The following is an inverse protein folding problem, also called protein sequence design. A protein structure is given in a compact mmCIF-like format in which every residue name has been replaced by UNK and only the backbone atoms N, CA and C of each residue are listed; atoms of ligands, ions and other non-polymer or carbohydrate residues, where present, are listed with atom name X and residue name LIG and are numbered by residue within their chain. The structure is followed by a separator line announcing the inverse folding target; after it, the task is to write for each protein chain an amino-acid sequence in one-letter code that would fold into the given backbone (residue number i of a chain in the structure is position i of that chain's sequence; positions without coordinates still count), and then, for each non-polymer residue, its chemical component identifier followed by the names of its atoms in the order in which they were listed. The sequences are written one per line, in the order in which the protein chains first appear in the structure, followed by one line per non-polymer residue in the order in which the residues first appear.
data_IF_499895541080
#
_entry.id   IF_499895541080
#
_cell.length_a   1.000
_cell.length_b   1.000
_cell.length_c   1.000
_cell.angle_alpha   90.00
_cell.angle_beta   90.00
_cell.angle_gamma   90.00
#
_symmetry.space_group_name_H-M   'P 1'
#
loop_
_entity.id
_entity.type
_entity.pdbx_description
1 polymer ?
#
# COMPACT_ATOMS: atom_id res chain seq x y z
N UNK A 1 -28.32 67.59 2.47
CA UNK A 1 -27.10 68.72 2.62
C UNK A 1 -26.16 67.55 2.72
N UNK A 2 -25.73 67.82 1.10
CA UNK A 2 -24.73 67.28 0.25
C UNK A 2 -23.21 67.83 0.32
N UNK A 3 -22.27 67.25 0.43
CA UNK A 3 -20.97 67.06 -0.41
C UNK A 3 -20.15 65.88 0.26
N UNK A 4 -19.44 65.19 -0.71
CA UNK A 4 -18.74 65.83 -1.83
C UNK A 4 -17.65 65.03 -2.10
N UNK A 5 -17.54 64.59 -3.78
CA UNK A 5 -17.05 63.68 -4.20
C UNK A 5 -15.31 64.14 -4.08
N UNK A 6 -14.47 63.10 -4.30
CA UNK A 6 -12.98 62.83 -4.66
C UNK A 6 -12.88 61.70 -5.08
N UNK A 7 -12.05 61.71 -5.96
CA UNK A 7 -11.41 60.67 -6.64
C UNK A 7 -10.20 60.57 -6.52
N UNK A 8 -9.27 59.73 -6.47
CA UNK A 8 -7.71 59.46 -7.10
C UNK A 8 -7.47 58.22 -7.16
N UNK A 9 -7.20 57.41 -8.07
CA UNK A 9 -6.64 56.45 -8.17
C UNK A 9 -5.67 56.00 -8.28
N UNK A 10 -4.57 54.95 -8.14
CA UNK A 10 -3.17 54.43 -8.29
C UNK A 10 -2.54 54.30 -7.04
N UNK A 11 -2.08 52.66 -6.89
CA UNK A 11 -1.21 53.00 -6.27
C UNK A 11 -0.68 51.24 -6.21
N UNK A 12 -0.63 50.80 -6.98
CA UNK A 12 -0.52 49.31 -7.41
C UNK A 12 0.66 49.07 -6.35
N UNK A 13 0.17 47.81 -5.46
CA UNK A 13 1.74 47.60 -4.19
C UNK A 13 0.88 45.79 -4.35
N UNK A 14 0.97 45.20 -5.46
CA UNK A 14 1.33 43.74 -5.85
C UNK A 14 2.45 42.93 -4.96
N UNK A 15 2.11 42.77 -3.58
CA UNK A 15 3.25 42.13 -2.38
C UNK A 15 2.46 40.79 -2.65
N UNK A 16 2.83 40.25 -3.94
CA UNK A 16 2.69 38.60 -4.49
C UNK A 16 3.85 37.90 -3.21
N UNK A 17 3.27 37.70 -1.65
CA UNK A 17 4.49 36.98 -1.21
C UNK A 17 4.29 35.79 -2.10
N UNK A 18 5.00 35.38 -2.80
CA UNK A 18 5.84 33.92 -3.36
C UNK A 18 5.87 32.78 -1.88
N UNK A 19 4.78 31.85 -1.24
CA UNK A 19 5.18 30.78 -0.39
C UNK A 19 6.72 30.65 -1.16
N UNK A 20 7.86 30.77 -0.54
CA UNK A 20 8.92 29.58 -0.92
C UNK A 20 8.73 28.71 -0.86
N UNK A 21 8.66 27.84 -2.00
CA UNK A 21 8.70 26.22 -2.46
C UNK A 21 9.68 25.95 -1.48
N UNK A 22 9.25 25.62 -0.87
CA UNK A 22 10.45 24.39 0.36
C UNK A 22 9.80 23.23 -0.80
N UNK A 23 11.12 23.24 -1.51
CA UNK A 23 11.43 22.34 -1.92
C UNK A 23 11.56 20.79 -0.76
N UNK A 24 10.45 19.73 -0.62
CA UNK A 24 10.31 19.00 0.08
C UNK A 24 11.50 18.36 -0.28
N UNK A 25 12.91 18.37 0.25
CA UNK A 25 13.43 16.88 0.09
C UNK A 25 12.77 15.57 0.18
N UNK A 26 12.11 15.10 -0.91
CA UNK A 26 11.15 13.77 -0.94
C UNK A 26 12.38 13.20 -0.22
N UNK A 27 12.06 12.22 1.07
CA UNK A 27 12.97 11.65 1.79
C UNK A 27 12.94 10.18 0.80
N UNK A 28 14.19 9.73 0.91
CA UNK A 28 14.37 8.55 -0.32
C UNK A 28 13.78 7.50 -0.06
N UNK A 29 13.33 7.19 1.77
CA UNK A 29 12.45 6.36 2.20
C UNK A 29 10.90 6.46 1.86
N UNK A 30 10.35 7.66 0.99
CA UNK A 30 9.27 8.57 0.44
C UNK A 30 8.49 7.00 -0.73
N UNK A 31 10.18 6.80 -1.49
CA UNK A 31 9.85 6.16 -2.25
C UNK A 31 10.18 4.35 -2.27
N UNK A 32 10.80 4.02 -1.27
CA UNK A 32 10.94 2.73 -0.65
C UNK A 32 9.57 2.20 -0.18
N UNK A 33 8.79 3.26 0.25
CA UNK A 33 7.59 3.02 0.73
C UNK A 33 6.79 2.93 0.02
N UNK A 34 6.60 3.70 -1.12
CA UNK A 34 5.39 3.40 -2.19
C UNK A 34 5.52 2.32 -3.13
N UNK A 35 7.06 1.54 -2.99
CA UNK A 35 7.29 0.58 -4.11
C UNK A 35 6.46 -0.43 -3.21
N UNK A 36 7.10 -0.82 -1.57
CA UNK A 36 6.06 -1.93 -0.76
C UNK A 36 4.52 -1.59 -0.90
N UNK A 37 4.18 -0.20 -0.73
CA UNK A 37 3.04 -0.54 -0.57
C UNK A 37 2.18 -0.96 -2.10
N UNK A 38 2.80 -0.77 -3.60
CA UNK A 38 2.70 -1.63 -4.35
C UNK A 38 2.60 -2.80 -4.73
N UNK A 39 3.77 -3.04 -4.17
CA UNK A 39 4.07 -4.82 -3.92
C UNK A 39 2.92 -5.43 -3.03
N UNK A 40 2.56 -4.80 -1.72
CA UNK A 40 2.13 -5.23 -0.79
C UNK A 40 0.35 -5.43 -1.81
N UNK A 41 -0.17 -3.95 -2.14
CA UNK A 41 -1.54 -4.35 -2.93
C UNK A 41 -1.70 -4.98 -4.12
N UNK A 42 -0.36 -5.22 -4.45
CA UNK A 42 -0.76 -5.91 -6.08
C UNK A 42 -0.80 -7.29 -5.31
N UNK A 43 -0.21 -8.13 -4.53
CA UNK A 43 -0.16 -9.36 -3.24
C UNK A 43 -1.27 -9.64 -2.91
N UNK A 44 -1.93 -8.67 -2.35
CA UNK A 44 -3.55 -8.83 -1.72
C UNK A 44 -4.41 -9.05 -2.97
N UNK A 45 -3.97 -8.24 -3.83
CA UNK A 45 -5.22 -8.06 -4.92
C UNK A 45 -5.49 -9.81 -5.85
N UNK A 46 -3.89 -10.13 -6.33
CA UNK A 46 -3.87 -11.15 -6.57
C UNK A 46 -4.00 -12.84 -6.04
N UNK A 47 -3.81 -12.23 -4.39
CA UNK A 47 -3.56 -13.65 -3.83
C UNK A 47 -3.71 -13.65 -2.72
N UNK A 48 -5.04 -12.43 -2.16
CA UNK A 48 -5.52 -12.21 -0.72
C UNK A 48 -4.61 -11.97 0.26
N UNK A 49 -3.17 -12.35 -0.04
CA UNK A 49 -2.33 -11.88 1.18
C UNK A 49 -1.21 -11.46 0.45
N UNK A 50 -0.62 -10.71 1.85
CA UNK A 50 1.03 -10.36 1.08
C UNK A 50 1.99 -10.79 2.48
N UNK A 51 3.16 -11.54 1.93
CA UNK A 51 3.90 -11.77 3.36
C UNK A 51 5.06 -11.35 2.51
N UNK A 52 6.46 -11.21 3.66
CA UNK A 52 7.53 -10.42 3.51
C UNK A 52 8.34 -11.11 4.58
N UNK A 53 9.50 -11.40 4.36
CA UNK A 53 10.72 -12.18 5.27
C UNK A 53 11.14 -11.17 6.07
N UNK A 54 11.30 -11.35 7.47
CA UNK A 54 12.24 -10.09 8.09
C UNK A 54 13.23 -9.36 7.68
N UNK A 55 14.48 -10.72 7.11
CA UNK A 55 15.57 -11.05 7.00
C UNK A 55 15.66 -9.92 5.57
N UNK A 56 14.55 -9.92 4.78
CA UNK A 56 14.34 -9.07 3.19
C UNK A 56 14.10 -7.78 3.39
N UNK A 57 13.48 -7.47 4.76
CA UNK A 57 12.60 -6.27 5.34
C UNK A 57 13.56 -5.28 5.56
N UNK A 58 13.45 -4.40 4.10
CA UNK A 58 13.98 -2.72 4.15
C UNK A 58 13.31 -1.91 5.00
N UNK A 59 11.56 -2.36 5.87
CA UNK A 59 11.62 -1.13 6.49
C UNK A 59 11.34 -1.59 7.65
N UNK A 60 10.88 -0.81 9.30
CA UNK A 60 10.31 -1.95 10.23
C UNK A 60 9.23 -2.23 9.86
N UNK A 61 8.96 -3.55 10.72
CA UNK A 61 7.73 -4.61 10.59
C UNK A 61 6.11 -3.92 11.51
N UNK A 62 6.06 -2.46 11.62
CA UNK A 62 5.48 -1.69 12.37
C UNK A 62 4.81 -0.77 11.20
N UNK A 63 6.12 -0.18 10.47
CA UNK A 63 5.91 0.46 8.99
C UNK A 63 5.35 -0.67 8.11
N UNK A 64 5.61 -1.67 7.93
CA UNK A 64 5.21 -2.28 6.69
C UNK A 64 3.70 -2.89 7.31
N UNK A 65 3.19 -3.04 8.45
CA UNK A 65 1.90 -3.21 8.73
C UNK A 65 1.28 -2.18 8.45
N UNK A 66 1.49 -0.82 8.79
CA UNK A 66 1.35 0.64 8.10
C UNK A 66 0.62 0.51 7.20
N UNK A 67 1.52 -0.16 5.57
CA UNK A 67 1.98 0.12 4.63
C UNK A 67 0.37 -0.88 4.09
N UNK A 68 0.52 -2.35 4.83
CA UNK A 68 -0.18 -2.95 4.47
C UNK A 68 -2.08 -2.88 4.96
N UNK A 69 -2.01 -2.17 6.10
CA UNK A 69 -3.07 -1.58 6.29
C UNK A 69 -3.64 -0.53 5.43
N UNK A 70 -2.74 0.67 5.01
CA UNK A 70 -3.26 1.23 3.98
C UNK A 70 -3.66 0.80 2.35
N UNK A 71 -3.07 -0.20 2.50
CA UNK A 71 -3.18 -0.49 1.04
C UNK A 71 -4.42 -1.80 0.67
N UNK A 72 -4.66 -2.32 2.14
CA UNK A 72 -6.05 -2.78 1.85
C UNK A 72 -7.22 -1.66 2.41
N UNK A 73 -6.80 -0.55 2.55
CA UNK A 73 -8.05 0.38 2.85
C UNK A 73 -8.14 0.77 1.39
N UNK A 74 -7.43 0.91 0.69
CA UNK A 74 -7.25 1.20 -0.95
C UNK A 74 -8.40 0.57 -1.73
N UNK A 75 -8.35 -0.68 -1.23
CA UNK A 75 -9.29 -2.10 -1.84
C UNK A 75 -10.14 -1.68 -1.38
N UNK A 76 -10.58 -1.07 -0.30
CA UNK A 76 -11.75 -1.26 0.08
C UNK A 76 -12.31 -1.98 1.36
N UNK A 77 -11.01 -2.76 2.07
CA UNK A 77 -11.17 -4.20 2.25
C UNK A 77 -10.17 -3.98 3.70
N UNK A 78 -10.47 -5.12 5.35
CA UNK A 78 -9.65 -5.33 5.73
C UNK A 78 -8.52 -6.16 5.94
N UNK A 79 -7.45 -5.83 6.54
CA UNK A 79 -6.07 -6.98 6.38
C UNK A 79 -6.17 -7.42 8.11
N UNK A 80 -6.47 -8.67 8.34
CA UNK A 80 -4.90 -9.03 9.66
C UNK A 80 -3.64 -9.22 9.50
N UNK A 81 -2.90 -8.58 10.57
CA UNK A 81 -1.55 -8.65 10.19
C UNK A 81 -1.33 -9.69 10.70
N UNK A 82 0.25 -10.91 10.62
CA UNK A 82 0.62 -12.06 11.61
C UNK A 82 2.08 -11.57 11.73
N UNK A 83 2.72 -11.22 12.58
CA UNK A 83 3.75 -11.33 12.40
C UNK A 83 4.43 -13.25 13.29
N UNK A 84 5.26 -13.47 12.64
CA UNK A 84 6.29 -14.41 12.92
C UNK A 84 7.57 -14.63 13.28
N UNK A 85 8.29 -15.54 13.78
CA UNK A 85 9.74 -15.24 13.90
C UNK A 85 10.92 -15.08 13.02
N UNK A 86 9.99 -15.32 11.52
CA UNK A 86 10.67 -15.30 10.57
C UNK A 86 10.04 -14.59 9.15
N UNK A 87 8.76 -13.96 9.52
CA UNK A 87 8.25 -13.43 8.15
C UNK A 87 7.40 -12.28 8.88
N UNK A 88 6.55 -11.32 8.24
CA UNK A 88 5.49 -10.41 8.57
C UNK A 88 4.59 -11.00 7.37
N UNK A 89 3.17 -11.28 7.67
CA UNK A 89 2.40 -11.51 6.80
C UNK A 89 1.34 -10.80 6.74
N UNK A 90 0.34 -10.27 5.99
CA UNK A 90 -0.99 -9.38 5.96
C UNK A 90 -2.14 -10.14 5.16
N UNK A 91 -3.10 -10.73 5.45
CA UNK A 91 -4.17 -11.44 5.19
C UNK A 91 -5.26 -10.88 4.86
N UNK A 92 -6.28 -10.38 3.54
CA UNK A 92 -7.30 -10.31 3.58
C UNK A 92 -8.83 -10.91 4.64
N UNK A 93 -9.43 -10.55 5.62
CA UNK A 93 -10.10 -11.26 6.52
C UNK A 93 -11.46 -11.72 5.75
N UNK A 94 -12.27 -10.77 4.60
CA UNK A 94 -13.28 -11.31 3.89
C UNK A 94 -12.48 -12.07 2.14
N UNK A 95 -10.97 -12.92 2.30
CA UNK A 95 -11.23 -13.81 1.53
C UNK A 95 -10.92 -15.06 1.03
N UNK A 96 -11.52 -15.51 0.28
CA UNK A 96 -11.94 -15.04 -0.71
C UNK A 96 -13.55 -14.95 -0.83
N UNK A 97 -13.91 -13.94 -1.27
CA UNK A 97 -15.11 -12.81 -1.44
C UNK A 97 -16.15 -13.28 -2.96
N UNK A 98 -15.20 -12.83 -3.87
CA UNK A 98 -15.69 -13.51 -4.94
C UNK A 98 -15.52 -15.01 -5.76
N UNK A 99 -16.39 -15.58 -6.97
CA UNK A 99 -16.14 -16.63 -7.75
C UNK A 99 -14.65 -16.38 -8.25
N UNK A 100 -14.29 -15.24 -9.03
CA UNK A 100 -12.75 -15.09 -9.52
C UNK A 100 -12.09 -15.70 -8.34
N UNK A 101 -12.32 -14.75 -7.34
CA UNK A 101 -11.00 -15.19 -6.37
C UNK A 101 -11.43 -16.54 -5.40
N UNK A 102 -11.86 -17.17 -5.51
CA UNK A 102 -12.26 -18.87 -5.26
C UNK A 102 -11.76 -19.55 -6.43
N UNK A 103 -11.75 -19.45 -7.61
CA UNK A 103 -11.26 -19.89 -8.56
C UNK A 103 -9.99 -20.17 -8.60
N UNK A 104 -8.99 -18.66 -8.28
CA UNK A 104 -7.56 -18.49 -8.14
C UNK A 104 -7.18 -19.23 -6.62
N UNK A 105 -7.79 -19.22 -5.53
CA UNK A 105 -7.80 -20.17 -4.29
C UNK A 105 -7.77 -21.73 -4.84
N UNK A 106 -8.72 -22.19 -5.69
CA UNK A 106 -9.12 -23.88 -6.15
C UNK A 106 -7.87 -23.78 -7.24
N UNK A 107 -7.51 -23.20 -7.94
CA UNK A 107 -5.99 -23.16 -8.70
C UNK A 107 -4.98 -23.60 -7.88
N UNK A 108 -4.99 -22.72 -6.81
CA UNK A 108 -3.61 -22.70 -6.05
C UNK A 108 -3.87 -24.27 -5.27
N UNK A 109 -4.86 -24.61 -4.69
CA UNK A 109 -5.24 -25.71 -3.94
C UNK A 109 -4.62 -26.88 -5.03
N UNK A 110 -4.88 -26.94 -6.02
CA UNK A 110 -4.71 -28.05 -7.10
C UNK A 110 -3.42 -28.01 -7.36
N UNK A 111 -2.69 -27.00 -7.37
CA UNK A 111 -1.24 -27.04 -8.18
C UNK A 111 -0.39 -27.29 -6.75
N UNK A 112 -0.88 -27.28 -5.58
CA UNK A 112 0.11 -27.62 -4.45
C UNK A 112 -0.20 -29.45 -4.29
N UNK A 113 -1.63 -29.48 -3.94
CA UNK A 113 -1.69 -30.89 -4.25
C UNK A 113 -0.68 -31.50 -5.32
N UNK A 114 -1.01 -31.65 -6.73
CA UNK A 114 -0.12 -31.80 -7.21
C UNK A 114 1.42 -32.09 -7.21
N UNK A 115 2.06 -30.67 -6.19
CA UNK A 115 3.69 -30.70 -6.10
C UNK A 115 3.76 -31.74 -4.69
N UNK A 116 2.46 -32.02 -3.78
CA UNK A 116 2.74 -32.78 -2.83
C UNK A 116 2.78 -34.66 -3.40
N UNK A 117 1.81 -34.43 -4.18
CA UNK A 117 1.55 -35.91 -5.04
C UNK A 117 3.15 -36.03 -5.64
N UNK A 118 3.58 -34.97 -5.91
CA UNK A 118 4.87 -35.25 -7.04
C UNK A 118 6.16 -35.30 -6.54
N UNK A 119 6.36 -35.16 -5.30
CA UNK A 119 7.36 -35.91 -4.25
C UNK A 119 7.10 -37.00 -3.35
N UNK A 120 5.56 -37.80 -3.67
CA UNK A 120 5.54 -39.07 -2.99
C UNK A 120 5.78 -40.37 -4.61
N UNK A 121 6.75 -40.90 -4.67
CA UNK A 121 7.33 -41.83 -5.98
C UNK A 121 8.58 -41.59 -6.07
N UNK A 122 9.01 -42.84 -6.03
CA UNK A 122 9.34 -43.93 -4.56
C UNK A 122 11.23 -43.58 -4.40
N UNK A 123 11.20 -43.90 -3.03
CA UNK A 123 13.30 -44.19 -3.54
C UNK A 123 12.92 -45.71 -3.44
N UNK A 124 13.88 -46.28 -4.08
CA UNK A 124 14.10 -47.82 -4.79
C UNK A 124 13.28 -47.89 -6.19
#
# INVERSE_FOLDING_TARGET
MAATRDVRACGSGRTVHRPGTVIRMRPVVSLLSRSILATIRDSLKETGQARCDLVELRVDVDEWRALARKAARELGRSVQTIETQDQVAAVLRDWPRTDEERAVTLARMRKTMRAMEGHAGPED
#
